data_IF_853057818708
#
_entry.id   IF_853057818708
#
_cell.length_a   1.000
_cell.length_b   1.000
_cell.length_c   1.000
_cell.angle_alpha   90.00
_cell.angle_beta   90.00
_cell.angle_gamma   90.00
#
_symmetry.space_group_name_H-M   'P 1'
#
loop_
_entity.id
_entity.type
_entity.pdbx_description
1 polymer ?
#
# COMPACT_ATOMS: atom_id res chain seq x y z
N UNK A 1 9.54 -31.78 -9.91
CA UNK A 1 8.56 -30.27 -9.05
C UNK A 1 8.63 -30.78 -7.62
N UNK A 2 8.67 -30.01 -6.55
CA UNK A 2 7.90 -30.16 -5.15
C UNK A 2 6.88 -29.61 -5.59
N UNK A 3 5.72 -30.57 -4.48
CA UNK A 3 4.49 -30.07 -4.52
C UNK A 3 4.12 -28.78 -3.08
N UNK A 4 3.41 -28.01 -3.17
CA UNK A 4 3.16 -26.98 -2.13
C UNK A 4 2.18 -27.45 -1.70
N UNK A 5 2.14 -27.83 -0.25
CA UNK A 5 0.39 -28.49 0.29
C UNK A 5 0.17 -27.07 0.89
N UNK A 6 -1.21 -26.46 0.81
CA UNK A 6 -1.75 -25.74 1.41
C UNK A 6 -2.36 -26.14 2.56
N UNK A 7 -2.84 -25.23 3.52
CA UNK A 7 -3.43 -25.38 4.47
C UNK A 7 -4.83 -25.07 4.20
N UNK A 8 -6.20 -25.38 4.63
CA UNK A 8 -7.20 -24.74 4.48
C UNK A 8 -6.97 -22.80 4.81
N UNK A 9 -6.22 -22.35 6.16
CA UNK A 9 -5.95 -21.16 6.12
C UNK A 9 -5.82 -20.20 5.37
N UNK A 10 -4.38 -20.85 4.66
CA UNK A 10 -3.72 -20.29 3.77
C UNK A 10 -4.44 -20.21 2.40
N UNK A 11 -5.55 -21.53 1.97
CA UNK A 11 -6.18 -21.21 1.10
C UNK A 11 -7.04 -20.16 0.81
N UNK A 12 -7.59 -20.17 2.04
CA UNK A 12 -8.77 -18.86 2.06
C UNK A 12 -7.98 -17.57 2.26
N UNK A 13 -6.74 -17.46 3.09
CA UNK A 13 -5.83 -16.16 2.69
C UNK A 13 -5.52 -16.01 0.70
N UNK A 14 -5.04 -17.10 0.57
CA UNK A 14 -5.08 -16.88 -0.96
C UNK A 14 -5.93 -16.40 -1.69
N UNK A 15 -7.11 -17.04 -1.60
CA UNK A 15 -8.30 -16.49 -2.45
C UNK A 15 -8.19 -15.18 -2.37
N UNK A 16 -8.49 -14.37 -0.64
CA UNK A 16 -8.56 -13.29 -0.55
C UNK A 16 -7.73 -12.38 -0.89
N UNK A 17 -6.70 -12.42 -0.63
CA UNK A 17 -5.25 -11.56 -1.92
C UNK A 17 -5.63 -11.62 -3.06
N UNK A 18 -6.12 -12.71 -3.71
CA UNK A 18 -6.48 -12.65 -4.89
C UNK A 18 -7.67 -11.55 -5.52
N UNK A 19 -8.70 -12.04 -4.17
CA UNK A 19 -9.79 -10.97 -4.19
C UNK A 19 -9.85 -9.42 -4.51
N UNK A 20 -8.54 -8.67 -3.82
CA UNK A 20 -7.99 -7.41 -3.33
C UNK A 20 -7.28 -7.24 -4.72
N UNK A 21 -6.33 -8.30 -5.12
CA UNK A 21 -5.46 -7.80 -6.28
C UNK A 21 -6.82 -7.85 -7.94
N UNK A 22 -7.87 -8.69 -7.87
CA UNK A 22 -8.86 -8.09 -8.91
C UNK A 22 -9.27 -6.76 -8.93
N UNK A 23 -9.62 -6.28 -7.58
CA UNK A 23 -10.12 -4.81 -7.56
C UNK A 23 -8.77 -4.09 -7.97
N UNK A 24 -7.76 -4.16 -7.36
CA UNK A 24 -6.59 -3.22 -7.96
C UNK A 24 -6.07 -3.17 -9.37
N UNK A 25 -6.18 -4.74 -9.85
CA UNK A 25 -6.22 -4.97 -11.38
C UNK A 25 -7.08 -4.07 -12.36
N UNK A 26 -8.79 -4.16 -12.12
CA UNK A 26 -9.49 -3.81 -12.53
C UNK A 26 -9.22 -2.18 -12.27
N UNK A 27 -9.10 -1.65 -11.64
CA UNK A 27 -8.68 0.05 -10.82
C UNK A 27 -7.30 0.19 -11.82
N UNK A 28 -6.67 -0.31 -11.79
CA UNK A 28 -5.41 0.11 -12.56
C UNK A 28 -6.00 0.19 -14.66
N UNK A 29 -6.65 -0.64 -15.03
CA UNK A 29 -7.23 -0.97 -15.88
C UNK A 29 -7.94 0.02 -16.68
N UNK A 30 -9.07 0.16 -15.64
CA UNK A 30 -10.34 1.35 -15.84
C UNK A 30 -9.63 2.86 -16.04
N UNK A 31 -8.69 2.89 -14.90
CA UNK A 31 -7.93 4.23 -14.36
C UNK A 31 -6.99 5.10 -14.90
N UNK A 32 -5.94 3.96 -14.74
CA UNK A 32 -4.60 4.05 -15.70
C UNK A 32 -4.33 3.70 -17.21
N UNK A 33 -5.48 3.06 -17.98
CA UNK A 33 -5.25 2.65 -19.00
C UNK A 33 -4.24 1.58 -19.81
N UNK A 34 -3.84 1.16 -18.54
CA UNK A 34 -2.81 0.11 -18.43
C UNK A 34 -2.85 -1.48 -18.71
N UNK A 35 -2.76 -2.18 -19.40
CA UNK A 35 -3.17 -3.46 -19.79
C UNK A 35 -2.20 -3.87 -18.25
N UNK A 36 -2.45 -4.53 -17.77
CA UNK A 36 -2.16 -5.81 -16.70
C UNK A 36 -2.00 -7.06 -17.32
N UNK A 37 -1.20 -7.63 -17.56
CA UNK A 37 -0.64 -9.20 -17.87
C UNK A 37 -1.14 -10.08 -16.40
N UNK A 38 -2.24 -10.19 -16.13
CA UNK A 38 -2.34 -10.90 -14.77
C UNK A 38 -3.92 -10.66 -14.79
N UNK A 39 -4.46 -12.11 -14.37
CA UNK A 39 -6.40 -12.67 -14.63
C UNK A 39 -6.41 -13.14 -13.36
N UNK A 40 -6.52 -12.31 -12.28
CA UNK A 40 -7.10 -12.64 -10.95
C UNK A 40 -8.02 -13.20 -10.83
N UNK A 41 -9.35 -13.32 -11.12
CA UNK A 41 -10.60 -13.42 -11.71
C UNK A 41 -10.69 -14.96 -12.00
N UNK A 42 -9.96 -15.10 -13.04
CA UNK A 42 -9.37 -16.75 -13.38
C UNK A 42 -8.72 -17.31 -12.17
N UNK A 43 -7.94 -16.57 -11.89
CA UNK A 43 -7.10 -17.78 -10.59
C UNK A 43 -8.17 -17.87 -9.46
N UNK A 44 -8.84 -17.05 -9.01
CA UNK A 44 -9.84 -17.32 -7.96
C UNK A 44 -10.87 -18.72 -8.48
N UNK A 45 -11.38 -18.14 -9.93
CA UNK A 45 -12.67 -19.41 -10.35
C UNK A 45 -11.62 -20.84 -10.21
N UNK A 46 -10.16 -20.90 -10.60
CA UNK A 46 -9.03 -21.80 -10.79
C UNK A 46 -9.21 -22.48 -9.28
N UNK A 47 -9.35 -21.70 -8.60
CA UNK A 47 -8.99 -22.15 -6.57
C UNK A 47 -10.51 -22.32 -6.30
N UNK A 48 -11.41 -21.65 -6.75
CA UNK A 48 -13.26 -22.25 -6.56
C UNK A 48 -13.38 -23.44 -6.99
N UNK A 49 -13.17 -24.26 -8.05
CA UNK A 49 -12.98 -25.55 -8.94
C UNK A 49 -12.16 -26.24 -7.92
N UNK A 50 -11.32 -25.94 -6.89
CA UNK A 50 -10.50 -27.25 -6.01
C UNK A 50 -11.12 -27.17 -4.44
N UNK A 51 -12.00 -25.96 -4.27
CA UNK A 51 -12.20 -25.58 -2.88
C UNK A 51 -12.79 -26.80 -1.88
N UNK A 52 -13.42 -27.61 -2.35
CA UNK A 52 -13.49 -28.69 -1.79
C UNK A 52 -12.82 -29.70 -0.60
N UNK A 53 -11.71 -29.42 -1.58
CA UNK A 53 -10.24 -30.12 -0.39
C UNK A 53 -10.06 -29.39 0.98
N UNK A 54 -10.70 -27.96 0.63
CA UNK A 54 -10.61 -26.87 1.54
C UNK A 54 -11.60 -26.71 2.51
N UNK A 55 -12.69 -27.47 2.41
CA UNK A 55 -13.97 -27.23 3.07
C UNK A 55 -14.62 -26.19 3.01
N UNK A 56 -14.78 -25.92 1.44
CA UNK A 56 -15.52 -24.58 0.73
C UNK A 56 -16.63 -25.31 -0.13
N UNK A 57 -17.67 -25.00 -0.62
CA UNK A 57 -18.99 -25.38 -1.07
C UNK A 57 -18.13 -25.68 -2.77
N UNK A 58 -18.38 -26.54 -3.18
CA UNK A 58 -18.59 -27.06 -5.14
C UNK A 58 -19.63 -26.07 -5.16
N UNK A 59 -19.52 -25.51 -5.97
CA UNK A 59 -20.47 -24.39 -6.69
C UNK A 59 -20.18 -24.26 -7.94
N UNK A 60 -21.33 -24.13 -8.93
CA UNK A 60 -21.44 -23.99 -10.65
C UNK A 60 -21.21 -22.55 -10.88
N UNK A 61 -20.97 -22.16 -12.02
CA UNK A 61 -20.47 -20.42 -12.36
C UNK A 61 -20.74 -19.43 -11.57
N UNK A 62 -22.54 -19.78 -11.39
CA UNK A 62 -23.38 -18.85 -11.15
C UNK A 62 -23.16 -18.24 -9.58
N UNK A 63 -23.22 -19.48 -8.97
CA UNK A 63 -23.29 -20.21 -7.53
C UNK A 63 -21.78 -19.41 -6.87
N UNK A 64 -21.07 -19.76 -7.38
CA UNK A 64 -19.42 -19.08 -7.43
C UNK A 64 -19.45 -17.66 -7.43
N UNK A 65 -20.22 -16.70 -8.29
CA UNK A 65 -20.12 -15.37 -8.22
C UNK A 65 -21.22 -14.82 -7.51
N UNK A 66 -22.02 -15.69 -6.79
CA UNK A 66 -23.32 -15.22 -5.97
C UNK A 66 -22.49 -15.19 -4.28
N UNK A 67 -21.50 -15.87 -3.97
CA UNK A 67 -20.83 -16.51 -3.12
C UNK A 67 -19.58 -15.65 -3.09
N UNK A 68 -18.46 -15.45 -4.26
CA UNK A 68 -17.71 -14.04 -4.04
C UNK A 68 -18.35 -12.93 -3.86
N UNK A 69 -19.09 -12.61 -4.35
CA UNK A 69 -19.74 -11.28 -3.82
C UNK A 69 -20.52 -10.96 -2.83
N UNK A 70 -20.80 -12.00 -1.86
CA UNK A 70 -21.20 -11.96 -0.43
C UNK A 70 -20.14 -12.25 0.32
N UNK A 71 -19.18 -13.03 0.35
CA UNK A 71 -18.45 -13.75 1.46
C UNK A 71 -16.67 -12.70 0.86
N UNK A 72 -16.59 -13.29 -0.57
CA UNK A 72 -14.69 -12.42 -0.58
C UNK A 72 -14.83 -11.37 -0.86
N UNK A 73 -15.87 -10.37 -1.09
CA UNK A 73 -16.16 -9.06 -1.49
C UNK A 73 -15.80 -8.19 -0.37
N UNK A 74 -16.58 -8.17 0.37
CA UNK A 74 -16.91 -7.59 1.80
C UNK A 74 -15.16 -7.40 2.69
N UNK A 75 -14.76 -9.33 2.69
CA UNK A 75 -13.21 -8.92 2.97
C UNK A 75 -12.45 -8.01 2.72
N UNK A 76 -12.65 -8.19 0.90
CA UNK A 76 -11.40 -7.61 0.60
C UNK A 76 -11.86 -5.89 0.42
N UNK A 77 -12.83 -5.35 1.13
CA UNK A 77 -13.55 -4.67 1.30
C UNK A 77 -12.98 -3.87 2.39
N UNK A 78 -12.64 -4.63 3.17
CA UNK A 78 -12.43 -4.06 4.96
C UNK A 78 -10.97 -3.87 4.62
N UNK A 79 -10.08 -4.90 3.96
CA UNK A 79 -8.65 -4.96 4.00
C UNK A 79 -8.18 -3.45 2.77
N UNK A 80 -8.73 -3.25 0.86
CA UNK A 80 -8.98 -2.11 0.75
C UNK A 80 -9.10 -0.75 1.67
N UNK A 81 -10.06 -0.75 2.45
CA UNK A 81 -10.04 0.42 3.48
C UNK A 81 -9.07 0.57 4.25
N UNK A 82 -8.49 -0.51 4.86
CA UNK A 82 -7.48 -0.55 5.92
C UNK A 82 -6.17 0.08 5.39
N UNK A 83 -6.17 -0.12 4.06
CA UNK A 83 -5.18 0.20 3.26
C UNK A 83 -4.77 1.76 3.27
N UNK A 84 -6.40 2.30 2.64
CA UNK A 84 -6.61 3.90 2.35
C UNK A 84 -6.48 4.39 3.90
N UNK A 85 -7.05 3.63 4.82
CA UNK A 85 -6.96 4.84 6.26
C UNK A 85 -5.65 4.80 6.35
N UNK A 86 -4.72 3.86 6.46
CA UNK A 86 -3.38 3.53 6.65
C UNK A 86 -2.79 4.65 5.72
N UNK A 87 -2.86 4.74 4.23
CA UNK A 87 -1.88 5.27 3.36
C UNK A 87 -2.25 7.05 3.52
N UNK A 88 -3.89 6.92 3.86
CA UNK A 88 -4.10 8.54 4.47
C UNK A 88 -2.91 9.12 5.38
N UNK A 89 -2.94 8.91 6.29
CA UNK A 89 -1.80 9.18 7.17
C UNK A 89 -0.33 9.12 7.09
N UNK A 90 0.26 7.65 6.29
CA UNK A 90 1.15 8.11 5.50
C UNK A 90 1.45 9.01 4.78
N UNK A 91 0.40 9.34 3.94
CA UNK A 91 0.65 10.16 2.50
C UNK A 91 0.76 12.10 3.19
N UNK A 92 0.01 12.07 4.35
CA UNK A 92 -0.06 13.42 5.48
C UNK A 92 0.84 13.22 6.09
N UNK A 93 1.39 12.40 6.44
CA UNK A 93 2.84 12.91 7.20
C UNK A 93 4.47 13.03 5.70
N UNK A 94 4.12 12.46 5.18
CA UNK A 94 5.05 12.94 4.22
C UNK A 94 4.89 13.99 3.60
N UNK A 95 3.57 14.56 3.17
CA UNK A 95 3.21 16.00 2.60
C UNK A 95 3.97 17.06 3.20
N UNK A 96 3.49 16.70 5.12
CA UNK A 96 4.43 17.87 5.79
C UNK A 96 5.46 17.81 5.57
N UNK A 97 6.22 17.02 6.13
CA UNK A 97 7.78 16.83 6.04
C UNK A 97 8.16 17.43 4.33
N UNK A 98 7.71 17.01 3.62
CA UNK A 98 8.20 17.78 2.60
C UNK A 98 7.71 19.20 2.43
N UNK A 99 6.91 19.56 2.93
CA UNK A 99 6.42 21.26 2.91
C UNK A 99 8.03 21.76 3.54
N UNK A 100 8.18 21.05 5.02
CA UNK A 100 9.17 21.45 5.95
C UNK A 100 10.24 21.24 4.93
N UNK A 101 10.62 20.42 4.92
CA UNK A 101 12.03 20.29 4.21
C UNK A 101 12.26 21.47 3.18
N UNK A 102 11.55 21.88 2.37
CA UNK A 102 11.64 22.62 1.20
C UNK A 102 11.39 23.90 1.37
N UNK A 103 10.98 24.58 2.44
CA UNK A 103 11.46 25.60 3.90
C UNK A 103 12.03 25.83 4.37
N UNK A 104 13.14 24.57 4.22
CA UNK A 104 14.29 24.70 4.89
C UNK A 104 15.52 24.48 4.58
N UNK A 105 15.95 24.73 3.02
CA UNK A 105 16.68 24.42 1.94
C UNK A 105 18.30 25.30 1.95
N UNK A 106 18.61 25.35 2.90
CA UNK A 106 19.94 25.98 3.18
C UNK A 106 20.68 25.10 4.38
N UNK A 107 20.63 23.61 4.41
CA UNK A 107 21.89 23.07 5.22
C UNK A 107 22.49 22.63 4.00
N UNK A 108 23.47 23.29 3.68
CA UNK A 108 24.96 23.28 3.37
C UNK A 108 25.78 22.37 3.95
N UNK A 109 25.99 20.84 3.79
CA UNK A 109 27.12 19.97 4.42
C UNK A 109 28.37 20.25 4.19
N UNK A 110 29.03 20.77 4.63
CA UNK A 110 30.16 20.88 4.58
C UNK A 110 31.22 19.44 4.67
N UNK A 111 31.24 18.98 3.64
CA UNK A 111 32.13 17.55 3.28
C UNK A 111 33.49 18.08 2.93
N UNK A 112 34.30 17.44 3.72
CA UNK A 112 35.91 17.57 3.37
C UNK A 112 36.05 16.80 1.90
N UNK A 113 37.08 17.85 1.43
CA UNK A 113 36.99 17.88 -0.23
C UNK A 113 38.12 16.50 -0.79
N UNK A 114 37.67 15.46 -0.24
CA UNK A 114 39.11 14.28 -0.40
C UNK A 114 38.28 13.09 -1.16
N UNK A 115 36.90 12.79 -1.21
CA UNK A 115 36.56 11.97 -1.77
C UNK A 115 35.96 12.03 -3.34
N UNK A 116 35.38 10.77 -4.34
CA UNK A 116 35.31 10.93 -5.55
C UNK A 116 33.63 11.67 -5.52
N UNK A 117 33.70 12.43 -6.93
CA UNK A 117 32.43 12.91 -6.93
C UNK A 117 31.32 11.95 -6.77
N UNK A 118 31.00 11.14 -6.96
CA UNK A 118 30.03 9.81 -7.44
C UNK A 118 29.87 9.40 -5.77
N UNK A 119 31.05 9.74 -4.49
CA UNK A 119 30.73 9.11 -3.05
C UNK A 119 29.89 10.23 -2.39
N UNK A 120 30.41 11.57 -2.73
CA UNK A 120 30.01 12.50 -2.22
C UNK A 120 28.43 13.00 -2.62
N UNK A 121 27.96 12.53 -3.96
CA UNK A 121 27.00 12.86 -4.13
C UNK A 121 25.91 11.50 -3.61
N UNK A 122 26.09 10.46 -3.34
CA UNK A 122 25.54 9.39 -2.73
C UNK A 122 25.58 9.94 -1.39
N UNK A 123 26.70 10.46 -0.58
CA UNK A 123 26.26 10.73 0.66
C UNK A 123 25.45 11.67 1.18
N UNK A 124 25.11 12.61 -0.13
CA UNK A 124 24.40 14.04 0.38
C UNK A 124 23.09 13.21 0.06
N UNK A 125 22.52 12.46 -0.53
CA UNK A 125 22.02 11.72 -1.24
C UNK A 125 20.99 11.11 0.04
N UNK A 126 21.70 10.40 0.75
CA UNK A 126 21.35 9.57 1.56
C UNK A 126 21.16 10.62 3.11
N UNK A 127 21.80 11.15 3.63
CA UNK A 127 21.84 12.63 4.69
C UNK A 127 20.41 12.95 4.18
N UNK A 128 20.26 13.28 3.31
CA UNK A 128 18.81 13.95 2.90
C UNK A 128 17.60 13.11 2.63
N UNK A 129 17.63 11.73 2.39
CA UNK A 129 17.12 10.82 3.20
C UNK A 129 16.85 10.61 4.29
N UNK A 130 17.64 10.48 5.18
CA UNK A 130 17.52 10.20 6.64
C UNK A 130 17.35 11.03 7.50
N UNK A 131 17.60 12.60 7.13
CA UNK A 131 16.44 13.97 7.86
C UNK A 131 15.30 13.89 7.27
N UNK A 132 14.89 13.67 6.14
CA UNK A 132 13.41 13.53 5.15
C UNK A 132 12.49 12.57 6.17
N UNK A 133 12.99 11.19 6.55
CA UNK A 133 12.67 10.59 7.57
C UNK A 133 12.41 10.25 8.54
N UNK A 134 13.52 11.61 9.57
CA UNK A 134 13.16 12.35 11.23
C UNK A 134 12.54 13.10 11.02
N UNK A 135 11.72 13.85 9.91
CA UNK A 135 10.79 14.61 9.88
C UNK A 135 9.43 14.69 10.24
N UNK A 136 9.08 13.73 8.79
CA UNK A 136 8.45 12.42 8.51
C UNK A 136 7.42 11.77 9.63
N UNK A 137 8.43 11.14 10.58
CA UNK A 137 8.67 9.96 12.30
C UNK A 137 8.23 11.44 13.27
N UNK A 138 8.83 12.63 12.98
CA UNK A 138 7.62 13.33 14.23
C UNK A 138 5.95 13.81 13.50
N UNK A 139 5.83 13.72 12.27
CA UNK A 139 4.38 13.69 11.79
C UNK A 139 3.69 12.91 11.93
N UNK A 140 4.45 11.91 12.09
CA UNK A 140 3.77 10.10 12.24
C UNK A 140 3.53 10.26 13.93
N UNK A 141 4.52 10.38 14.59
CA UNK A 141 4.05 10.34 16.17
C UNK A 141 3.18 11.55 16.46
N UNK A 142 3.16 12.57 16.21
CA UNK A 142 1.95 13.91 16.17
C UNK A 142 0.78 13.19 15.68
N UNK A 143 0.35 12.88 14.41
CA UNK A 143 -0.87 12.16 14.27
C UNK A 143 -1.15 11.23 14.74
N UNK A 144 -0.48 9.80 15.22
CA UNK A 144 -0.81 8.93 16.00
C UNK A 144 -1.10 9.38 17.66
N UNK A 145 -0.92 10.40 18.08
CA UNK A 145 -1.17 10.57 19.50
C UNK A 145 -2.75 11.86 19.58
N UNK A 146 -2.79 12.58 18.48
CA UNK A 146 -3.25 13.90 18.70
C UNK A 146 -4.03 13.83 17.15
N UNK A 147 -4.44 12.96 16.49
CA UNK A 147 -5.06 12.93 14.73
C UNK A 147 -4.69 14.39 14.13
N UNK A 148 -5.88 15.16 13.79
CA UNK A 148 -5.91 16.33 13.53
C UNK A 148 -6.00 17.54 14.46
N UNK A 149 -6.21 17.20 15.59
CA UNK A 149 -7.13 18.36 16.55
C UNK A 149 -5.60 19.23 17.09
N UNK A 150 -4.22 19.45 16.40
CA UNK A 150 -3.22 20.11 15.91
C UNK A 150 -2.80 20.96 15.02
N UNK A 151 -3.55 20.10 14.23
CA UNK A 151 -3.83 20.79 12.20
C UNK A 151 -4.16 22.31 12.53
N UNK A 152 -3.09 23.03 12.33
CA UNK A 152 -4.17 24.67 11.45
C UNK A 152 -3.68 25.26 9.79
N UNK A 153 -4.89 25.71 9.69
CA UNK A 153 -4.35 26.48 8.73
C UNK A 153 -4.73 27.82 8.55
N UNK A 154 -3.33 28.50 8.24
CA UNK A 154 -3.16 29.83 8.36
C UNK A 154 -4.09 29.95 7.35
N UNK A 155 -5.27 31.10 7.08
CA UNK A 155 -5.68 31.82 5.91
C UNK A 155 -4.87 33.23 5.70
N UNK A 156 -4.72 33.39 4.74
CA UNK A 156 -4.61 34.16 3.79
C UNK A 156 -4.63 36.23 4.45
N UNK A 157 -5.62 36.03 5.51
CA UNK A 157 -5.69 37.35 6.15
C UNK A 157 -5.51 37.30 7.56
N UNK A 158 -4.53 36.90 8.40
CA UNK A 158 -4.40 36.96 9.38
C UNK A 158 -3.11 37.42 9.19
#
# INVERSE_FOLDING_TARGET
>A
MPQIELTQKQYGDLLRSLTVSSFVVSYIKDMAGVEVDLDPDKMINDLLSQGADFGYPTMNDLEQSEWQEMELFPQAMDILKEYDDFMFWERLASDFAERDLASHNNVAVPLQKEHAPQIEELASSLLKLEQSLAVEEKYHEEFEKNGLDNVYVKGIND
#
